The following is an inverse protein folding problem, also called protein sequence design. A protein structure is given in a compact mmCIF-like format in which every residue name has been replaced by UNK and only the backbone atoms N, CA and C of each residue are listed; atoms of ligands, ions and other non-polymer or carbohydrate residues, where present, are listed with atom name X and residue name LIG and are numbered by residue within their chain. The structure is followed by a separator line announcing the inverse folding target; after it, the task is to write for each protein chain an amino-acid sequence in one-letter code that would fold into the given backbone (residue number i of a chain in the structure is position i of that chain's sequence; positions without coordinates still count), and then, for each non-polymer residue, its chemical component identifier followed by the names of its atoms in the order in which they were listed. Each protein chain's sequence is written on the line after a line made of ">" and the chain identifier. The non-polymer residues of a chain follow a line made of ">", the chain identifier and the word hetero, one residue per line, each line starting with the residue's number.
data_IF_929598034367
#
_entry.id   IF_929598034367
#
_cell.length_a   1.000
_cell.length_b   1.000
_cell.length_c   1.000
_cell.angle_alpha   90.00
_cell.angle_beta   90.00
_cell.angle_gamma   90.00
#
_symmetry.space_group_name_H-M   'P 1'
#
loop_
_entity.id
_entity.type
_entity.pdbx_description
1 polymer ?
#
# COMPACT_ATOMS: atom_id res chain seq x y z
N UNK A 1 -21.81 1.38 13.49
CA UNK A 1 -21.82 2.32 12.51
C UNK A 1 -22.00 1.83 11.49
N UNK A 2 -22.88 2.53 10.72
CA UNK A 2 -23.05 2.63 8.98
C UNK A 2 -22.52 2.91 8.33
N UNK A 3 -21.22 3.77 8.40
CA UNK A 3 -20.72 3.92 7.69
C UNK A 3 -19.83 4.68 7.96
N UNK A 4 -17.83 4.33 7.89
CA UNK A 4 -16.70 5.01 8.05
C UNK A 4 -15.89 5.87 7.15
N UNK A 5 -15.39 6.92 7.43
CA UNK A 5 -14.60 7.28 6.76
C UNK A 5 -13.31 7.76 7.06
N UNK A 6 -12.07 6.78 6.70
CA UNK A 6 -10.77 6.73 7.63
C UNK A 6 -10.37 7.69 6.47
N UNK A 7 -8.68 8.19 7.17
CA UNK A 7 -7.50 7.90 6.06
C UNK A 7 -6.81 6.96 6.87
N UNK A 8 -5.66 7.30 5.66
CA UNK A 8 -3.99 6.27 6.54
C UNK A 8 -3.32 7.00 6.90
N UNK A 9 -2.57 6.80 7.93
CA UNK A 9 -1.39 7.38 8.29
C UNK A 9 -0.17 6.81 7.21
N UNK A 10 0.88 7.97 7.78
CA UNK A 10 2.28 7.17 6.95
C UNK A 10 3.21 5.96 7.46
N UNK A 11 2.29 5.49 8.88
CA UNK A 11 2.71 4.26 9.30
C UNK A 11 1.61 3.17 9.41
N UNK A 12 0.74 4.03 9.03
CA UNK A 12 -0.63 2.80 8.28
C UNK A 12 -1.66 2.62 9.19
N UNK A 13 -1.41 4.08 10.34
CA UNK A 13 -2.61 3.78 11.56
C UNK A 13 -3.98 3.88 10.74
N UNK A 14 -4.99 3.81 11.59
CA UNK A 14 -6.47 4.70 11.35
C UNK A 14 -7.29 5.01 12.61
N UNK A 15 -7.38 5.98 12.63
CA UNK A 15 -7.44 7.09 14.00
C UNK A 15 -6.31 6.85 14.83
N UNK A 16 -5.81 6.67 16.05
CA UNK A 16 -4.98 6.14 16.91
C UNK A 16 -4.47 5.01 16.89
N UNK A 17 -5.12 4.04 16.12
CA UNK A 17 -4.47 2.79 16.13
C UNK A 17 -3.42 2.19 15.05
N UNK A 18 -2.56 2.28 15.66
CA UNK A 18 -1.07 2.14 14.84
C UNK A 18 -0.87 0.74 14.41
N UNK A 19 0.45 0.02 13.90
CA UNK A 19 0.87 -0.76 13.97
C UNK A 19 1.14 -1.51 15.44
N UNK A 20 0.42 -3.18 14.80
CA UNK A 20 0.22 -3.98 16.47
C UNK A 20 -1.06 -3.68 16.87
N UNK A 21 -1.77 -2.72 17.21
CA UNK A 21 -2.92 -2.92 17.59
C UNK A 21 -4.23 -3.90 17.24
N UNK A 22 -4.59 -4.11 18.02
CA UNK A 22 -5.63 -5.60 17.92
C UNK A 22 -6.75 -5.21 17.31
N UNK A 23 -7.27 -6.11 16.12
CA UNK A 23 -8.26 -5.78 15.11
C UNK A 23 -9.46 -5.87 15.88
N UNK A 24 -9.54 -6.17 16.90
CA UNK A 24 -10.68 -6.67 17.88
C UNK A 24 -10.84 -5.54 19.09
N UNK A 25 -9.37 -4.21 18.80
CA UNK A 25 -9.44 -3.20 19.58
C UNK A 25 -10.73 -2.64 19.76
N UNK A 26 -11.44 -2.24 20.46
CA UNK A 26 -12.59 -1.01 21.76
C UNK A 26 -12.03 -0.10 21.63
N UNK A 27 -13.10 1.42 21.64
CA UNK A 27 -12.71 2.87 21.99
C UNK A 27 -12.19 2.60 22.95
N UNK A 28 -10.66 3.48 22.94
CA UNK A 28 -9.75 3.36 24.30
C UNK A 28 -8.96 4.85 24.36
N UNK A 29 -7.96 4.77 25.37
CA UNK A 29 -7.22 5.76 25.52
C UNK A 29 -5.82 5.21 24.75
N UNK A 30 -5.34 6.07 23.61
CA UNK A 30 -4.29 5.00 23.14
C UNK A 30 -2.69 6.89 23.58
N UNK A 31 -1.74 6.17 23.56
CA UNK A 31 -0.63 6.60 23.05
C UNK A 31 0.17 7.43 21.93
N UNK A 32 -0.12 8.43 21.64
CA UNK A 32 0.93 8.54 20.51
C UNK A 32 1.79 8.21 19.70
N UNK A 33 2.05 7.61 18.26
CA UNK A 33 4.00 7.44 18.49
C UNK A 33 4.20 8.42 18.31
N UNK A 34 5.70 8.13 18.13
CA UNK A 34 6.65 9.84 17.75
C UNK A 34 6.05 10.40 16.62
N UNK A 35 5.67 9.71 15.41
CA UNK A 35 5.10 10.08 14.42
C UNK A 35 3.85 11.04 14.29
N UNK A 36 3.12 10.77 15.29
CA UNK A 36 1.77 11.02 15.52
C UNK A 36 2.42 12.92 16.31
N UNK A 37 3.13 12.13 17.74
CA UNK A 37 3.64 13.01 18.28
C UNK A 37 4.28 14.64 17.13
N UNK A 38 5.35 14.20 16.58
CA UNK A 38 6.00 14.87 15.86
C UNK A 38 4.76 15.41 14.95
N UNK A 39 4.01 15.54 14.35
CA UNK A 39 2.96 16.09 13.57
C UNK A 39 1.78 16.89 14.44
N UNK A 40 1.73 16.45 15.41
CA UNK A 40 1.12 17.32 16.69
C UNK A 40 2.19 18.66 17.26
N UNK A 41 3.05 18.05 16.85
CA UNK A 41 4.23 19.31 17.89
C UNK A 41 4.39 20.56 18.14
N UNK A 42 4.37 21.23 16.34
CA UNK A 42 3.77 22.31 15.75
C UNK A 42 2.82 23.07 16.41
N UNK A 43 1.66 22.26 16.64
CA UNK A 43 0.27 23.41 17.16
C UNK A 43 0.42 22.79 18.81
N UNK A 44 0.76 21.79 19.36
CA UNK A 44 0.93 21.53 20.64
C UNK A 44 1.68 22.07 21.44
N UNK A 45 3.01 23.07 21.05
CA UNK A 45 3.84 23.86 21.94
C UNK A 45 5.16 23.01 22.13
N UNK A 46 5.32 22.02 20.84
CA UNK A 46 6.76 21.39 20.74
C UNK A 46 6.54 20.49 21.35
N UNK A 47 7.57 19.02 20.79
CA UNK A 47 7.73 17.58 21.38
C UNK A 47 7.18 17.57 22.83
N UNK A 48 7.85 17.90 23.53
CA UNK A 48 7.90 17.55 25.47
C UNK A 48 6.70 17.99 25.42
N UNK A 49 5.40 18.97 25.22
CA UNK A 49 4.15 18.98 25.99
C UNK A 49 3.55 17.87 24.97
N UNK A 50 3.96 17.58 24.06
CA UNK A 50 2.95 16.45 23.36
C UNK A 50 3.21 15.00 23.71
N UNK A 51 4.74 14.44 24.41
CA UNK A 51 5.13 13.48 24.81
C UNK A 51 3.88 12.62 26.15
N UNK A 52 3.57 13.54 27.00
CA UNK A 52 2.70 13.75 27.63
C UNK A 52 1.29 13.35 27.38
N UNK A 53 0.33 13.46 26.41
CA UNK A 53 -0.45 13.75 25.96
C UNK A 53 -1.11 12.06 25.53
N UNK A 54 -2.54 11.56 25.76
CA UNK A 54 -2.86 10.31 24.92
C UNK A 54 -4.19 10.92 24.33
N UNK A 55 -4.78 10.11 23.45
CA UNK A 55 -6.13 10.22 22.49
C UNK A 55 -7.02 9.25 22.73
N UNK A 56 -8.37 9.63 22.97
CA UNK A 56 -9.23 8.68 22.86
C UNK A 56 -9.24 8.54 21.70
N UNK A 57 -9.28 6.76 21.03
CA UNK A 57 -9.50 6.26 19.82
C UNK A 57 -10.71 5.42 19.22
N UNK A 58 -11.39 5.33 18.70
CA UNK A 58 -12.30 4.29 17.96
C UNK A 58 -11.52 3.27 17.76
N UNK A 59 -11.45 1.81 18.12
CA UNK A 59 -11.33 1.25 17.91
C UNK A 59 -11.38 0.36 16.50
N UNK A 60 -10.47 -0.56 16.17
CA UNK A 60 -10.92 -1.59 14.60
C UNK A 60 -11.62 -2.19 14.84
N UNK A 61 -12.24 -3.17 16.15
CA UNK A 61 -13.08 -3.65 16.39
C UNK A 61 -14.12 -3.03 16.65
N UNK A 62 -14.54 -1.60 17.09
CA UNK A 62 -15.48 -0.81 17.03
C UNK A 62 -15.97 -0.13 15.81
N UNK A 63 -15.22 0.12 14.97
CA UNK A 63 -15.45 0.60 13.16
C UNK A 63 -15.58 -0.79 12.72
N UNK A 64 -15.63 -2.21 12.55
CA UNK A 64 -16.31 -3.49 12.35
C UNK A 64 -17.24 -3.91 12.78
N UNK A 65 -17.86 -3.63 13.93
CA UNK A 65 -19.07 -4.21 14.75
C UNK A 65 -20.00 -4.70 13.94
N UNK A 66 -20.10 -3.64 13.03
CA UNK A 66 -21.87 -3.66 12.43
C UNK A 66 -20.99 -4.17 10.90
N UNK A 67 -21.34 -5.49 10.39
CA UNK A 67 -20.82 -6.06 9.49
C UNK A 67 -21.52 -5.34 8.14
N UNK A 68 -22.13 -4.41 8.30
CA UNK A 68 -22.55 -3.77 7.02
C UNK A 68 -22.79 -2.59 6.98
N UNK A 69 -21.14 -2.09 7.91
CA UNK A 69 -20.34 -1.19 7.53
C UNK A 69 -19.86 -0.44 6.54
N UNK A 70 -20.04 0.51 6.11
CA UNK A 70 -19.32 1.04 4.62
C UNK A 70 -18.63 1.47 5.01
N UNK A 71 -17.09 0.93 4.95
CA UNK A 71 -15.72 1.51 5.24
C UNK A 71 -14.61 1.99 4.47
N UNK A 72 -14.83 3.47 4.00
CA UNK A 72 -14.21 3.86 3.41
C UNK A 72 -12.27 4.46 3.91
N UNK A 73 -11.39 3.83 3.51
CA UNK A 73 -10.22 4.24 3.80
C UNK A 73 -9.80 5.41 2.26
N UNK A 74 -9.68 6.77 2.83
CA UNK A 74 -8.86 7.27 1.63
C UNK A 74 -7.21 7.46 1.78
N UNK A 75 -6.35 7.26 0.73
CA UNK A 75 -5.25 7.77 0.88
C UNK A 75 -3.85 8.71 -0.29
N UNK A 76 -3.67 9.82 -0.10
CA UNK A 76 -3.31 10.81 -1.15
C UNK A 76 -1.80 11.01 -0.72
N UNK A 77 -0.76 10.91 -1.83
CA UNK A 77 0.25 11.12 -2.19
C UNK A 77 1.01 9.59 -1.95
N UNK A 78 2.59 9.88 -2.45
CA UNK A 78 3.15 8.98 -2.88
C UNK A 78 3.84 8.30 -1.16
N UNK A 79 4.09 9.44 -0.04
CA UNK A 79 4.60 9.00 1.27
C UNK A 79 3.20 7.80 1.37
N UNK A 80 2.48 7.49 1.18
CA UNK A 80 1.25 6.93 1.52
C UNK A 80 1.38 5.35 0.91
N UNK A 81 1.67 5.16 -0.31
CA UNK A 81 2.13 4.13 -0.91
C UNK A 81 2.64 3.16 -1.02
N UNK A 82 3.21 2.53 0.58
CA UNK A 82 4.12 1.62 1.00
C UNK A 82 2.91 0.81 1.87
N UNK A 83 2.15 1.48 2.41
CA UNK A 83 0.96 1.66 3.51
C UNK A 83 0.02 0.78 2.78
N UNK A 84 -0.35 1.75 1.92
CA UNK A 84 -1.87 1.24 0.51
C UNK A 84 -1.15 0.07 -0.11
N UNK A 85 -0.16 -0.28 -0.47
CA UNK A 85 0.29 -1.42 -1.27
C UNK A 85 0.18 -3.00 -0.19
N UNK A 86 0.81 -2.18 1.29
CA UNK A 86 0.29 -3.81 2.09
C UNK A 86 -1.04 -3.94 2.45
N UNK A 87 -1.63 -2.74 2.51
CA UNK A 87 -2.77 -2.49 3.24
C UNK A 87 -4.05 -3.68 2.20
N UNK A 88 -3.29 -3.66 0.97
CA UNK A 88 -4.31 -4.30 -0.15
C UNK A 88 -3.71 -5.87 -0.48
N UNK A 89 -2.25 -5.66 -0.80
CA UNK A 89 -1.68 -7.04 -1.40
C UNK A 89 -1.33 -7.93 -0.26
N UNK A 90 -0.90 -7.28 0.77
CA UNK A 90 0.00 -8.55 1.97
C UNK A 90 -1.41 -9.38 2.51
N UNK A 91 -1.33 -10.41 3.48
CA UNK A 91 -1.45 -11.08 4.41
C UNK A 91 -2.22 -10.88 5.36
N UNK A 92 -3.48 -10.82 5.69
CA UNK A 92 -3.80 -9.96 7.19
C UNK A 92 -3.04 -10.67 8.20
N UNK A 93 -2.36 -9.39 9.13
CA UNK A 93 -1.90 -9.09 9.94
C UNK A 93 -1.63 -8.20 10.80
N UNK A 94 -1.74 -8.20 11.89
CA UNK A 94 -1.63 -6.95 12.71
C UNK A 94 -1.03 -5.85 12.60
N UNK A 95 0.15 -5.86 11.69
CA UNK A 95 1.10 -4.91 11.61
C UNK A 95 0.61 -3.97 10.74
N UNK A 96 -0.68 -4.11 10.43
CA UNK A 96 -1.35 -3.39 8.95
C UNK A 96 -2.66 -2.87 9.39
N UNK A 97 -3.15 -2.31 10.24
CA UNK A 97 -4.42 -1.66 10.75
C UNK A 97 -5.67 -1.88 10.00
N UNK A 98 -5.27 -1.45 8.77
CA UNK A 98 -6.52 -1.46 7.47
C UNK A 98 -7.04 -2.69 7.61
N UNK A 99 -5.89 -3.90 7.86
CA UNK A 99 -6.32 -5.38 7.52
C UNK A 99 -7.06 -5.81 8.60
N UNK A 100 -7.71 -4.96 9.45
CA UNK A 100 -9.34 -4.92 10.25
C UNK A 100 -10.59 -4.91 9.12
N UNK A 101 -10.34 -3.72 8.13
CA UNK A 101 -11.92 -3.08 7.79
C UNK A 101 -11.92 -4.69 7.03
N UNK A 102 -10.79 -5.50 6.22
CA UNK A 102 -11.59 -6.49 5.00
C UNK A 102 -13.08 -7.80 5.45
N UNK A 103 -12.62 -7.74 6.63
CA UNK A 103 -14.38 -8.42 6.82
C UNK A 103 -15.29 -7.51 6.42
N UNK A 104 -15.60 -6.35 6.28
CA UNK A 104 -16.78 -5.72 5.63
C UNK A 104 -16.39 -5.84 4.44
N UNK A 105 -17.79 -6.33 3.91
CA UNK A 105 -17.73 -6.52 2.51
C UNK A 105 -18.21 -5.33 1.46
N UNK A 106 -18.54 -4.17 2.27
CA UNK A 106 -18.40 -2.96 1.79
C UNK A 106 -17.05 -1.44 2.33
N UNK A 107 -15.90 -2.29 2.63
CA UNK A 107 -14.76 -2.13 2.33
C UNK A 107 -14.27 -1.73 0.99
N UNK A 108 -13.42 -0.26 1.29
CA UNK A 108 -12.73 0.22 0.23
C UNK A 108 -11.94 0.96 0.39
N UNK A 109 -10.71 1.71 -0.75
CA UNK A 109 -9.57 2.14 -0.44
C UNK A 109 -9.99 3.12 -1.74
N UNK A 110 -9.87 4.39 -1.73
CA UNK A 110 -10.04 5.56 -2.81
C UNK A 110 -8.62 6.41 -2.32
N UNK A 111 -8.21 6.15 -3.09
CA UNK A 111 -6.44 6.64 -3.21
C UNK A 111 -5.82 7.47 -4.89
N UNK A 112 -5.07 8.22 -4.41
CA UNK A 112 -4.63 9.07 -5.63
C UNK A 112 -3.26 7.87 -6.13
N UNK A 113 -3.35 8.41 -7.51
CA UNK A 113 -2.39 7.61 -8.37
C UNK A 113 -0.80 7.47 -7.63
N UNK A 114 -0.41 8.95 -7.06
CA UNK A 114 1.07 8.74 -6.49
C UNK A 114 0.84 7.65 -4.90
N UNK A 115 -0.42 7.68 -4.22
CA UNK A 115 -0.67 6.87 -3.50
C UNK A 115 -0.41 5.05 -4.02
N UNK A 116 -1.02 4.82 -5.10
CA UNK A 116 -1.44 3.70 -5.78
C UNK A 116 -0.11 3.13 -6.04
N UNK A 117 0.95 3.54 -6.44
CA UNK A 117 2.06 3.50 -7.39
C UNK A 117 2.79 2.23 -7.22
N UNK A 118 2.35 1.61 -5.94
CA UNK A 118 3.13 0.17 -5.60
C UNK A 118 1.68 -0.91 -5.70
N UNK A 119 0.58 -0.61 -5.99
CA UNK A 119 -0.31 -1.59 -6.31
C UNK A 119 0.18 -2.40 -7.34
N UNK A 120 0.27 -3.42 -7.96
CA UNK A 120 0.70 -4.66 -8.87
C UNK A 120 -0.27 -4.41 -9.67
N UNK A 121 -1.41 -4.94 -9.08
CA UNK A 121 -2.65 -4.86 -10.11
C UNK A 121 -2.76 -3.80 -10.99
N UNK A 122 -2.85 -2.34 -9.99
CA UNK A 122 -2.64 -1.08 -11.19
C UNK A 122 -1.67 -0.55 -12.00
N UNK A 123 0.10 -0.62 -11.35
CA UNK A 123 0.51 -0.92 -12.43
C UNK A 123 0.63 -1.88 -13.76
N UNK A 124 -0.04 -3.04 -13.68
CA UNK A 124 -0.15 -3.89 -14.72
C UNK A 124 -1.24 -3.16 -16.01
N UNK A 125 -2.22 -2.75 -15.44
CA UNK A 125 -3.39 -1.90 -16.22
C UNK A 125 -2.28 -0.50 -16.78
N UNK A 126 -2.05 0.39 -15.52
CA UNK A 126 -1.16 1.73 -16.32
C UNK A 126 -0.67 0.91 -17.68
N UNK A 127 0.26 0.02 -17.79
CA UNK A 127 1.67 -0.16 -18.53
C UNK A 127 0.40 -0.79 -19.59
N UNK A 128 -0.43 -1.42 -19.45
CA UNK A 128 -1.50 -2.37 -20.97
C UNK A 128 -1.70 -0.59 -21.55
N UNK A 129 -2.52 0.15 -21.11
CA UNK A 129 -2.85 1.21 -21.08
C UNK A 129 -1.99 2.55 -22.00
N UNK A 130 -0.59 2.37 -21.34
CA UNK A 130 0.42 3.51 -21.91
C UNK A 130 0.65 3.28 -23.19
N UNK A 131 0.53 4.88 -23.71
CA UNK A 131 0.90 5.65 -25.36
C UNK A 131 2.51 4.70 -25.54
N UNK A 132 3.46 4.67 -24.77
CA UNK A 132 4.52 4.40 -24.95
C UNK A 132 5.52 4.02 -24.13
N UNK A 133 6.26 2.82 -23.83
CA UNK A 133 6.83 2.38 -22.84
C UNK A 133 8.53 2.98 -22.79
N UNK A 134 8.69 3.27 -21.40
CA UNK A 134 10.05 4.12 -21.57
C UNK A 134 10.93 3.13 -21.14
N UNK A 135 12.19 3.57 -21.58
CA UNK A 135 13.24 2.82 -21.04
C UNK A 135 13.06 2.14 -19.86
N UNK A 136 13.07 3.06 -18.85
CA UNK A 136 13.10 3.21 -17.06
C UNK A 136 12.24 2.58 -16.86
N UNK A 137 11.03 2.08 -17.94
CA UNK A 137 9.58 1.20 -17.32
C UNK A 137 10.01 -0.28 -17.38
N UNK A 138 10.89 -0.86 -18.47
CA UNK A 138 11.67 -1.47 -19.03
C UNK A 138 12.77 -2.39 -18.62
N UNK A 139 13.62 -0.98 -17.78
CA UNK A 139 14.38 -1.72 -16.80
C UNK A 139 14.10 -1.90 -15.36
N UNK A 140 13.61 -1.47 -15.13
CA UNK A 140 12.75 -1.66 -13.90
C UNK A 140 12.27 -3.09 -13.70
N UNK A 141 11.11 -3.76 -14.69
CA UNK A 141 10.57 -4.52 -14.27
C UNK A 141 11.45 -5.87 -15.30
N UNK A 142 12.31 -5.43 -15.98
CA UNK A 142 13.53 -6.69 -16.22
C UNK A 142 14.36 -6.60 -14.71
N UNK A 143 14.86 -6.10 -14.56
CA UNK A 143 15.68 -6.01 -12.52
C UNK A 143 14.48 -6.42 -12.34
N UNK A 144 13.64 -6.42 -11.99
CA UNK A 144 12.39 -6.93 -10.49
C UNK A 144 12.07 -8.48 -11.11
N UNK A 145 12.06 -8.78 -12.49
CA UNK A 145 11.99 -10.17 -13.23
C UNK A 145 13.63 -11.03 -12.42
N UNK A 146 14.59 -10.17 -12.57
CA UNK A 146 16.02 -10.43 -12.48
C UNK A 146 16.05 -11.18 -10.85
N UNK A 147 15.58 -10.46 -10.03
CA UNK A 147 15.75 -10.30 -8.43
C UNK A 147 14.75 -11.56 -8.59
N UNK A 148 13.77 -11.75 -8.36
CA UNK A 148 13.15 -12.36 -8.27
C UNK A 148 13.27 -14.05 -9.09
N UNK A 149 13.24 -14.06 -10.34
CA UNK A 149 13.99 -15.18 -10.72
C UNK A 149 15.29 -15.77 -10.03
N UNK A 150 16.32 -14.86 -9.16
CA UNK A 150 17.36 -14.89 -9.31
C UNK A 150 18.53 -15.67 -10.18
N UNK A 151 18.36 -14.92 -11.59
CA UNK A 151 19.26 -14.70 -12.54
C UNK A 151 19.92 -13.59 -12.62
N UNK A 152 21.26 -13.55 -13.31
CA UNK A 152 21.80 -12.21 -13.51
C UNK A 152 20.89 -11.83 -15.10
N UNK A 153 20.87 -10.46 -14.93
CA UNK A 153 20.01 -9.58 -16.63
C UNK A 153 20.17 -10.52 -17.69
N UNK A 154 21.39 -10.58 -17.57
CA UNK A 154 21.82 -11.13 -19.04
C UNK A 154 21.75 -12.62 -19.06
N UNK A 155 21.37 -13.11 -17.89
CA UNK A 155 20.80 -14.20 -18.02
C UNK A 155 19.38 -14.81 -18.21
N UNK A 156 18.54 -13.95 -18.70
CA UNK A 156 17.37 -13.87 -18.22
C UNK A 156 16.54 -14.34 -19.69
N UNK A 157 15.92 -15.03 -19.63
CA UNK A 157 14.91 -15.84 -21.07
C UNK A 157 13.43 -15.43 -21.21
N UNK A 158 13.20 -15.26 -22.39
CA UNK A 158 11.29 -15.26 -22.05
C UNK A 158 10.85 -16.16 -21.70
N UNK A 159 11.25 -17.12 -21.01
CA UNK A 159 10.72 -17.75 -20.22
C UNK A 159 10.25 -17.01 -18.49
N UNK A 160 11.37 -16.78 -18.57
CA UNK A 160 11.38 -16.07 -17.12
C UNK A 160 10.79 -14.84 -17.29
N UNK A 161 11.00 -14.04 -18.16
CA UNK A 161 9.82 -12.68 -17.99
C UNK A 161 8.77 -13.09 -18.25
N UNK A 162 8.33 -13.84 -19.17
CA UNK A 162 6.41 -14.49 -18.82
C UNK A 162 5.92 -14.66 -17.62
N UNK A 163 6.77 -15.54 -17.25
CA UNK A 163 6.51 -16.10 -15.58
C UNK A 163 6.02 -14.55 -14.51
N UNK A 164 6.30 -13.41 -15.30
CA UNK A 164 6.24 -12.34 -14.24
C UNK A 164 4.96 -11.75 -15.01
N UNK A 165 3.91 -11.81 -14.23
CA UNK A 165 2.63 -10.73 -14.74
C UNK A 165 3.29 -9.76 -15.41
N UNK A 166 3.70 -8.58 -14.60
CA UNK A 166 4.52 -7.12 -15.40
C UNK A 166 5.12 -7.63 -16.35
N UNK A 167 6.08 -8.28 -16.43
CA UNK A 167 7.02 -8.88 -17.47
C UNK A 167 6.64 -9.58 -18.74
N UNK A 168 5.31 -10.00 -18.47
CA UNK A 168 4.69 -10.67 -19.75
C UNK A 168 3.79 -9.49 -20.91
N UNK A 169 3.33 -8.68 -19.96
CA UNK A 169 2.43 -7.19 -20.08
C UNK A 169 3.75 -6.63 -21.27
N UNK A 170 4.94 -6.70 -20.42
CA UNK A 170 6.09 -6.02 -21.29
C UNK A 170 6.40 -6.37 -22.74
N UNK A 171 6.26 -8.02 -22.27
CA UNK A 171 6.79 -9.18 -23.69
C UNK A 171 5.40 -8.82 -24.88
N UNK A 172 4.37 -8.53 -24.47
CA UNK A 172 3.24 -8.33 -25.35
C UNK A 172 2.98 -7.42 -25.61
N UNK A 173 3.45 -6.09 -25.19
CA UNK A 173 3.15 -4.61 -25.43
C UNK A 173 4.42 -4.16 -26.65
N UNK A 174 6.21 -4.89 -26.73
CA UNK A 174 6.86 -4.80 -27.11
C UNK A 174 7.66 -5.72 -28.49
N UNK A 175 6.64 -6.97 -28.45
CA UNK A 175 6.45 -7.48 -29.51
C UNK A 175 8.17 -8.41 -29.29
N UNK A 176 8.46 -7.94 -28.66
CA UNK A 176 9.97 -8.70 -28.76
C UNK A 176 10.16 -10.56 -28.74
N UNK A 177 11.18 -10.87 -29.27
CA UNK A 177 11.22 -12.31 -29.56
C UNK A 177 12.40 -12.78 -28.56
N UNK A 178 12.89 -13.78 -28.59
CA UNK A 178 14.45 -14.22 -27.38
C UNK A 178 15.93 -13.70 -27.50
N UNK A 179 15.93 -13.20 -29.05
CA UNK A 179 17.04 -12.14 -29.66
C UNK A 179 16.82 -10.81 -29.17
N UNK A 180 15.65 -10.27 -29.12
CA UNK A 180 15.80 -8.74 -28.38
C UNK A 180 15.84 -8.63 -27.26
N UNK A 181 15.86 -9.58 -26.25
CA UNK A 181 16.21 -9.12 -24.52
C UNK A 181 17.53 -9.28 -24.35
N UNK A 182 18.83 -9.76 -24.86
CA UNK A 182 20.26 -9.75 -24.46
C UNK A 182 20.77 -8.46 -25.89
N UNK A 183 19.81 -7.93 -26.77
CA UNK A 183 19.95 -6.53 -27.43
C UNK A 183 20.18 -5.38 -27.01
N UNK A 184 18.76 -5.13 -25.70
CA UNK A 184 18.66 -3.96 -25.83
C UNK A 184 19.37 -3.69 -24.47
#
# INVERSE_FOLDING_TARGET
>A
IGFFLGGIGRDGHIAFNVCGSDHRSTTRLAQLNYPTQAAASADLGGIDAVKAKCAITIGLGTITYNPDCVCILIAAGEAKAPMVANGVQEETNIKYPSHAIRVLPNAAFYVTKGAAKLLVERNIVDLKEASNVGIEDIEKILVDVSVSSRKRLVDLDTVDVNKDPMGKVLMDRMGWSKEDLHDT
#
